data_IF_231656828805
#
_entry.id   IF_231656828805
#
_cell.length_a   1.000
_cell.length_b   1.000
_cell.length_c   1.000
_cell.angle_alpha   90.00
_cell.angle_beta   90.00
_cell.angle_gamma   90.00
#
_symmetry.space_group_name_H-M   'P 1'
#
loop_
_entity.id
_entity.type
_entity.pdbx_description
1 polymer ?
#
# COMPACT_ATOMS: atom_id res chain seq x y z
N UNK A 1 -34.01 -72.10 6.78
CA UNK A 1 -34.49 -70.69 6.65
C UNK A 1 -34.67 -70.18 7.69
N UNK A 2 -35.07 -70.49 9.39
CA UNK A 2 -35.17 -69.83 10.13
C UNK A 2 -34.22 -69.16 10.75
N UNK A 3 -33.09 -70.16 10.95
CA UNK A 3 -31.55 -70.00 11.68
C UNK A 3 -31.09 -68.67 10.78
N UNK A 4 -31.34 -69.10 9.12
CA UNK A 4 -30.23 -68.01 8.43
C UNK A 4 -31.33 -66.40 8.73
N UNK A 5 -32.17 -66.51 8.43
CA UNK A 5 -33.17 -65.57 9.15
C UNK A 5 -32.51 -64.76 10.22
N UNK A 6 -32.77 -65.51 11.45
CA UNK A 6 -31.88 -65.00 12.84
C UNK A 6 -30.19 -64.72 12.40
N UNK A 7 -29.75 -65.21 12.02
CA UNK A 7 -28.33 -64.71 11.94
C UNK A 7 -28.34 -63.38 11.30
N UNK A 8 -28.66 -62.76 9.89
CA UNK A 8 -29.32 -61.73 9.43
C UNK A 8 -29.81 -60.62 10.29
N UNK A 9 -30.61 -60.55 11.21
CA UNK A 9 -31.46 -60.32 12.01
C UNK A 9 -30.10 -59.63 13.21
N UNK A 10 -28.96 -60.70 13.61
CA UNK A 10 -28.26 -60.34 14.82
C UNK A 10 -26.92 -59.29 13.89
N UNK A 11 -26.59 -60.10 12.56
CA UNK A 11 -26.10 -59.11 11.64
C UNK A 11 -26.59 -57.71 11.81
N UNK A 12 -27.44 -57.54 11.34
CA UNK A 12 -28.41 -55.91 11.09
C UNK A 12 -28.44 -55.53 12.62
N UNK A 13 -29.10 -55.80 13.46
CA UNK A 13 -28.77 -55.33 14.36
C UNK A 13 -27.20 -54.73 15.34
N UNK A 14 -26.54 -55.92 14.70
CA UNK A 14 -24.80 -55.14 15.25
C UNK A 14 -24.31 -53.96 14.56
N UNK A 15 -24.58 -54.11 13.05
CA UNK A 15 -24.25 -53.52 12.25
C UNK A 15 -24.66 -51.59 12.93
N UNK A 16 -26.11 -52.12 13.16
CA UNK A 16 -26.98 -50.60 13.52
C UNK A 16 -26.64 -50.26 14.81
N UNK A 17 -26.05 -50.82 15.72
CA UNK A 17 -25.36 -50.44 17.04
C UNK A 17 -24.02 -50.24 16.93
N UNK A 18 -23.59 -50.54 16.45
CA UNK A 18 -22.02 -50.17 15.50
C UNK A 18 -22.17 -48.48 14.77
N UNK A 19 -22.97 -48.45 14.11
CA UNK A 19 -23.19 -47.25 13.44
C UNK A 19 -23.42 -46.34 14.72
N UNK A 20 -24.50 -46.11 15.18
CA UNK A 20 -25.13 -45.56 16.34
C UNK A 20 -24.07 -45.19 17.15
N UNK A 21 -22.62 -45.88 17.74
CA UNK A 21 -21.55 -46.22 19.12
C UNK A 21 -21.10 -44.88 18.02
N UNK A 22 -20.26 -44.96 16.55
CA UNK A 22 -19.43 -44.09 15.51
C UNK A 22 -19.92 -43.24 15.57
N UNK A 23 -21.05 -42.87 15.40
CA UNK A 23 -21.69 -41.21 15.26
C UNK A 23 -21.83 -40.63 16.80
N UNK A 24 -22.25 -41.45 17.43
CA UNK A 24 -21.89 -41.23 19.47
C UNK A 24 -20.42 -40.31 19.31
N UNK A 25 -19.96 -41.10 18.96
CA UNK A 25 -17.85 -40.67 19.41
C UNK A 25 -17.42 -39.66 18.37
N UNK A 26 -17.92 -39.11 17.07
CA UNK A 26 -17.69 -38.69 16.16
C UNK A 26 -18.53 -37.37 16.68
N UNK A 27 -20.24 -37.45 17.43
CA UNK A 27 -20.53 -35.89 17.85
C UNK A 27 -19.42 -35.55 18.86
N UNK A 28 -19.11 -36.40 19.83
CA UNK A 28 -18.27 -36.33 21.01
C UNK A 28 -17.21 -35.11 20.57
N UNK A 29 -16.51 -35.90 19.57
CA UNK A 29 -15.08 -35.18 19.07
C UNK A 29 -15.47 -33.90 18.64
N UNK A 30 -16.70 -33.78 17.39
CA UNK A 30 -17.21 -32.14 16.76
C UNK A 30 -16.95 -31.30 18.07
N UNK A 31 -18.14 -31.84 19.14
CA UNK A 31 -18.16 -30.59 20.39
C UNK A 31 -16.75 -30.52 20.96
N UNK A 32 -15.70 -31.16 21.00
CA UNK A 32 -14.65 -31.17 21.92
C UNK A 32 -14.31 -29.60 20.80
N UNK A 33 -13.91 -30.16 19.46
CA UNK A 33 -13.30 -29.26 18.80
C UNK A 33 -14.06 -27.22 18.68
N UNK A 34 -15.46 -27.83 18.60
CA UNK A 34 -16.12 -26.37 18.65
C UNK A 34 -15.80 -25.39 20.10
N UNK A 35 -15.80 -26.20 21.31
CA UNK A 35 -15.12 -25.78 22.54
C UNK A 35 -13.70 -25.32 22.64
N UNK A 36 -12.65 -25.55 21.37
CA UNK A 36 -11.28 -25.56 21.06
C UNK A 36 -10.45 -26.51 22.21
N UNK A 37 -10.60 -27.41 22.30
CA UNK A 37 -10.22 -28.20 23.02
C UNK A 37 -9.56 -29.43 22.63
N UNK A 38 -8.99 -29.50 21.34
CA UNK A 38 -8.14 -29.96 20.53
C UNK A 38 -7.41 -30.93 20.93
N UNK A 39 -6.54 -30.58 22.12
CA UNK A 39 -5.89 -31.66 22.60
C UNK A 39 -6.48 -33.16 22.91
N UNK A 40 -7.89 -32.63 23.54
CA UNK A 40 -9.04 -34.07 24.44
C UNK A 40 -9.49 -34.49 23.37
N UNK A 41 -9.68 -33.30 22.15
CA UNK A 41 -10.30 -34.14 20.85
C UNK A 41 -9.34 -35.39 20.21
N UNK A 42 -8.22 -35.22 20.32
CA UNK A 42 -7.05 -35.97 19.39
C UNK A 42 -7.14 -37.20 20.17
N UNK A 43 -6.88 -37.20 21.69
CA UNK A 43 -6.87 -38.37 23.25
C UNK A 43 -8.28 -39.00 22.89
N UNK A 44 -9.17 -38.44 22.36
CA UNK A 44 -10.70 -39.22 22.68
C UNK A 44 -10.72 -39.88 21.07
N UNK A 45 -10.26 -39.21 20.01
CA UNK A 45 -10.08 -39.93 18.55
C UNK A 45 -9.26 -41.38 19.15
N UNK A 46 -8.00 -41.11 19.28
CA UNK A 46 -7.13 -42.39 19.37
C UNK A 46 -8.11 -43.39 20.44
N UNK A 47 -8.23 -42.74 21.30
CA UNK A 47 -9.03 -43.93 22.39
C UNK A 47 -10.51 -44.53 22.18
N UNK A 48 -10.83 -43.96 20.65
CA UNK A 48 -12.39 -44.86 20.11
C UNK A 48 -11.74 -45.32 18.88
N UNK A 49 -10.21 -44.93 18.57
CA UNK A 49 -9.80 -45.35 17.45
C UNK A 49 -10.26 -45.18 15.54
N UNK A 50 -10.86 -44.24 16.35
CA UNK A 50 -11.67 -43.60 14.88
C UNK A 50 -10.82 -43.23 13.78
N UNK A 51 -11.88 -44.20 12.25
CA UNK A 51 -10.34 -43.98 11.28
C UNK A 51 -11.43 -43.61 10.20
N UNK A 52 -12.51 -43.40 10.27
CA UNK A 52 -13.49 -43.22 9.24
C UNK A 52 -12.98 -41.46 8.54
N UNK A 53 -13.32 -41.27 7.41
CA UNK A 53 -13.39 -39.96 6.84
C UNK A 53 -13.68 -38.66 7.29
N UNK A 54 -14.60 -38.67 8.27
CA UNK A 54 -15.05 -37.11 9.04
C UNK A 54 -13.92 -37.51 10.21
N UNK A 55 -13.70 -38.39 10.89
CA UNK A 55 -13.07 -38.90 12.01
C UNK A 55 -11.64 -37.96 11.93
N UNK A 56 -11.33 -38.15 10.56
CA UNK A 56 -9.97 -37.92 9.99
C UNK A 56 -9.52 -36.78 9.79
N UNK A 57 -11.12 -35.92 9.04
CA UNK A 57 -11.23 -34.29 8.96
C UNK A 57 -10.56 -33.81 10.04
N UNK A 58 -11.74 -34.25 11.33
CA UNK A 58 -11.61 -34.00 12.56
C UNK A 58 -9.94 -33.48 13.52
N UNK A 59 -9.53 -34.77 12.91
CA UNK A 59 -8.51 -34.67 13.07
C UNK A 59 -7.19 -34.08 12.94
N UNK A 60 -7.43 -33.82 11.17
CA UNK A 60 -6.60 -33.00 10.62
C UNK A 60 -6.74 -31.91 11.05
N UNK A 61 -8.04 -31.19 11.73
CA UNK A 61 -8.55 -30.06 11.95
C UNK A 61 -7.39 -29.66 13.39
N UNK A 62 -8.32 -30.57 14.46
CA UNK A 62 -7.24 -30.71 15.63
C UNK A 62 -6.01 -30.36 15.49
N UNK A 63 -5.29 -31.36 14.92
CA UNK A 63 -3.86 -31.19 14.71
C UNK A 63 -3.15 -29.32 14.38
N UNK A 64 -3.93 -29.27 13.21
CA UNK A 64 -3.50 -28.08 12.71
C UNK A 64 -3.62 -26.97 13.12
N UNK A 65 -4.75 -26.44 14.26
CA UNK A 65 -5.29 -25.64 15.20
C UNK A 65 -4.41 -25.30 16.32
N UNK A 66 -3.45 -26.90 16.68
CA UNK A 66 -2.21 -27.71 17.84
C UNK A 66 -1.18 -26.73 17.45
N UNK A 67 -1.25 -26.09 15.85
CA UNK A 67 -0.03 -25.99 15.26
C UNK A 67 0.78 -27.29 14.61
N UNK A 68 0.64 -28.41 14.74
CA UNK A 68 1.43 -29.61 14.37
C UNK A 68 0.96 -29.74 12.78
N UNK A 69 1.15 -28.99 11.95
CA UNK A 69 0.81 -29.03 10.04
C UNK A 69 1.53 -30.82 9.78
N UNK A 70 2.69 -30.66 9.59
CA UNK A 70 3.18 -31.66 9.56
C UNK A 70 2.69 -32.99 9.58
N UNK A 71 1.79 -33.08 10.55
CA UNK A 71 1.24 -34.83 11.52
C UNK A 71 -0.07 -34.18 10.40
N UNK A 72 -0.92 -32.62 10.58
CA UNK A 72 -2.22 -32.63 9.91
C UNK A 72 -2.30 -33.07 8.65
N UNK A 73 -1.16 -32.34 7.88
CA UNK A 73 -1.07 -32.68 6.05
C UNK A 73 -1.05 -34.15 6.30
N UNK A 74 -0.16 -35.13 6.82
CA UNK A 74 -0.31 -36.54 6.64
C UNK A 74 -1.66 -36.77 7.05
N UNK A 75 -2.30 -36.89 7.44
CA UNK A 75 -3.48 -37.09 8.01
C UNK A 75 -4.80 -36.84 6.59
N UNK A 76 -4.45 -35.67 5.89
CA UNK A 76 -5.35 -35.48 4.75
C UNK A 76 -4.63 -35.99 3.34
N UNK A 77 -3.43 -36.41 3.31
CA UNK A 77 -2.28 -36.66 2.41
C UNK A 77 -3.57 -38.93 2.76
N UNK A 78 -3.73 -39.06 3.46
CA UNK A 78 -4.70 -40.15 4.31
C UNK A 78 -6.02 -40.58 3.62
N UNK A 79 -6.13 -39.33 3.55
CA UNK A 79 -7.70 -39.22 3.13
C UNK A 79 -8.11 -38.96 1.69
N UNK A 80 -6.81 -38.03 0.97
CA UNK A 80 -7.13 -37.96 -0.60
C UNK A 80 -6.72 -39.76 -1.00
N UNK A 81 -5.90 -40.43 -0.49
CA UNK A 81 -5.82 -41.86 -0.77
C UNK A 81 -7.34 -42.63 -0.90
N UNK A 82 -7.55 -42.59 0.32
CA UNK A 82 -8.86 -43.30 0.85
C UNK A 82 -10.10 -42.85 0.39
N UNK A 83 -10.49 -41.21 -0.29
CA UNK A 83 -10.83 -40.67 -1.04
C UNK A 83 -10.74 -39.80 -2.42
N UNK A 84 -10.06 -40.04 -3.26
CA UNK A 84 -9.37 -39.39 -4.27
C UNK A 84 -10.44 -38.39 -4.75
N UNK A 85 -11.98 -37.71 -4.64
CA UNK A 85 -12.84 -36.59 -4.77
C UNK A 85 -12.84 -36.43 -3.35
N UNK A 86 -12.62 -36.50 -2.26
CA UNK A 86 -12.27 -35.04 -1.69
C UNK A 86 -11.63 -33.85 -1.53
N UNK A 87 -12.19 -32.69 -2.51
CA UNK A 87 -12.06 -31.82 -2.94
C UNK A 87 -11.23 -31.05 -1.27
N UNK A 88 -12.17 -30.90 -0.55
CA UNK A 88 -12.08 -30.58 1.05
C UNK A 88 -10.47 -30.74 1.50
N UNK A 89 -10.21 -32.08 1.53
CA UNK A 89 -8.80 -32.56 2.13
C UNK A 89 -7.37 -31.93 0.91
N UNK A 90 -7.45 -31.77 -0.09
CA UNK A 90 -7.09 -31.30 -0.96
C UNK A 90 -6.40 -29.74 -0.71
N UNK A 91 -7.61 -29.39 -0.54
CA UNK A 91 -7.90 -27.54 -0.41
C UNK A 91 -6.68 -27.56 1.36
N UNK A 92 -7.75 -28.09 2.13
CA UNK A 92 -6.84 -27.79 3.67
C UNK A 92 -5.67 -28.68 3.59
N UNK A 93 -5.06 -29.97 2.96
CA UNK A 93 -3.80 -30.45 2.73
C UNK A 93 -2.86 -29.15 2.37
N UNK A 94 -2.83 -28.67 0.99
CA UNK A 94 -2.37 -27.28 0.34
C UNK A 94 -2.02 -26.48 1.29
N UNK A 95 -3.23 -25.97 2.25
CA UNK A 95 -3.23 -24.60 2.95
C UNK A 95 -2.06 -24.88 3.89
N UNK A 96 -2.23 -25.90 4.33
CA UNK A 96 -0.86 -26.54 5.58
C UNK A 96 0.69 -25.95 5.20
N UNK A 97 0.66 -26.88 3.75
CA UNK A 97 1.92 -26.28 2.93
C UNK A 97 2.21 -24.91 3.00
N UNK A 98 1.26 -24.01 2.45
CA UNK A 98 0.98 -22.82 2.23
C UNK A 98 1.46 -21.87 3.63
N UNK A 99 1.38 -22.34 4.88
CA UNK A 99 1.41 -22.32 5.61
C UNK A 99 3.50 -22.22 5.79
N UNK A 100 3.93 -23.68 5.86
CA UNK A 100 4.87 -24.15 6.02
C UNK A 100 6.05 -23.27 4.90
N UNK A 101 5.43 -22.67 4.14
CA UNK A 101 6.57 -22.36 3.05
C UNK A 101 6.47 -23.18 2.00
N UNK A 102 5.93 -24.67 1.96
CA UNK A 102 6.44 -25.35 1.12
C UNK A 102 4.87 -24.83 -0.25
N UNK A 103 5.49 -23.97 -0.83
CA UNK A 103 4.09 -24.20 -1.98
C UNK A 103 4.48 -24.96 -3.44
N UNK A 104 5.85 -25.76 -3.43
CA UNK A 104 6.05 -26.94 -4.72
C UNK A 104 4.56 -27.85 -4.31
N UNK A 105 4.95 -28.68 -3.10
CA UNK A 105 3.98 -29.01 -2.35
C UNK A 105 2.35 -29.35 -2.62
N UNK A 106 2.48 -27.53 -2.04
CA UNK A 106 1.08 -27.05 -1.93
C UNK A 106 0.14 -26.87 -3.51
N UNK A 107 1.05 -26.18 -4.73
CA UNK A 107 0.59 -26.75 -5.71
C UNK A 107 0.90 -28.07 -6.18
N UNK A 108 1.14 -28.74 -6.28
CA UNK A 108 0.96 -30.34 -6.92
C UNK A 108 -0.29 -30.92 -6.12
N UNK A 109 -0.28 -30.88 -4.93
CA UNK A 109 -1.64 -31.34 -4.54
C UNK A 109 -2.78 -30.58 -4.70
N UNK A 110 -3.09 -29.35 -4.96
CA UNK A 110 -4.19 -28.83 -5.64
C UNK A 110 -4.34 -28.93 -6.93
N UNK A 111 -2.89 -29.44 -7.78
CA UNK A 111 -2.97 -29.76 -9.28
C UNK A 111 -3.81 -31.05 -9.19
N UNK A 112 -3.38 -31.74 -8.30
CA UNK A 112 -3.94 -33.37 -8.42
C UNK A 112 -5.57 -33.50 -8.09
N UNK A 113 -6.11 -32.62 -7.18
CA UNK A 113 -7.21 -32.34 -6.19
C UNK A 113 -7.99 -31.96 -7.27
N UNK A 114 -7.44 -30.70 -8.34
CA UNK A 114 -8.80 -30.31 -9.36
C UNK A 114 -8.63 -30.87 -10.76
N UNK A 115 -7.79 -31.78 -10.98
CA UNK A 115 -7.79 -33.07 -11.93
C UNK A 115 -8.47 -34.31 -11.89
N UNK A 116 -8.65 -33.98 -10.28
CA UNK A 116 -9.73 -35.45 -10.21
C UNK A 116 -10.68 -34.76 -9.81
N UNK A 117 -10.96 -33.89 -9.40
CA UNK A 117 -12.42 -33.25 -8.96
C UNK A 117 -12.84 -32.22 -9.79
N UNK A 118 -12.55 -31.63 -10.52
CA UNK A 118 -12.94 -29.64 -10.94
C UNK A 118 -13.75 -29.86 -10.29
N UNK A 119 -13.35 -29.38 -8.99
CA UNK A 119 -13.64 -28.53 -7.90
C UNK A 119 -13.14 -27.11 -8.37
N UNK A 120 -14.65 -25.86 -8.19
CA UNK A 120 -13.97 -24.59 -8.55
C UNK A 120 -13.30 -24.19 -8.12
N UNK A 121 -13.61 -24.44 -6.87
CA UNK A 121 -12.88 -23.47 -5.42
C UNK A 121 -11.25 -24.20 -5.63
N UNK A 122 -11.24 -25.29 -5.60
CA UNK A 122 -9.78 -26.10 -5.87
C UNK A 122 -8.71 -25.60 -6.95
N UNK A 123 -9.14 -25.45 -7.95
CA UNK A 123 -9.06 -25.16 -9.23
C UNK A 123 -8.63 -23.02 -8.90
N UNK A 124 -9.46 -22.85 -8.16
CA UNK A 124 -9.27 -21.13 -7.85
C UNK A 124 -7.94 -20.56 -6.91
N UNK A 125 -7.98 -21.41 -5.86
CA UNK A 125 -6.73 -21.93 -4.87
C UNK A 125 -5.45 -22.22 -5.75
N UNK A 126 -5.74 -23.09 -6.51
CA UNK A 126 -4.59 -23.58 -7.26
C UNK A 126 -3.82 -22.04 -8.06
N UNK A 127 -4.85 -21.84 -8.99
CA UNK A 127 -5.03 -20.77 -9.86
C UNK A 127 -4.27 -19.21 -8.95
N UNK A 128 -4.51 -19.05 -7.67
CA UNK A 128 -4.25 -17.76 -6.47
C UNK A 128 -2.93 -18.23 -6.05
N UNK A 129 -2.23 -19.75 -5.85
CA UNK A 129 -1.26 -20.29 -5.55
C UNK A 129 -0.09 -19.97 -6.56
N UNK A 130 -0.66 -20.55 -7.98
CA UNK A 130 0.55 -20.60 -9.05
C UNK A 130 0.69 -18.77 -9.61
N UNK A 131 -0.16 -18.17 -9.47
CA UNK A 131 -0.26 -16.62 -9.22
C UNK A 131 0.93 -15.69 -8.27
N UNK A 132 0.65 -16.68 -7.02
CA UNK A 132 1.98 -16.37 -5.75
C UNK A 132 3.02 -16.52 -6.47
N UNK A 133 3.30 -17.37 -6.58
CA UNK A 133 5.07 -17.86 -7.26
C UNK A 133 5.38 -17.96 -8.50
N UNK A 134 4.51 -16.80 -9.49
CA UNK A 134 5.01 -16.73 -10.22
C UNK A 134 4.96 -17.54 -11.61
N UNK A 135 4.35 -18.43 -11.64
CA UNK A 135 3.53 -19.31 -12.47
C UNK A 135 2.23 -18.74 -13.34
N UNK A 136 2.38 -17.54 -14.06
CA UNK A 136 1.16 -16.66 -14.38
C UNK A 136 0.34 -17.43 -15.61
N UNK A 137 1.21 -18.10 -16.32
CA UNK A 137 1.08 -19.19 -17.44
C UNK A 137 0.12 -20.22 -17.51
N UNK A 138 1.02 -21.26 -16.41
CA UNK A 138 -0.33 -22.09 -15.93
C UNK A 138 -1.41 -21.31 -14.81
N UNK A 139 -1.51 -20.60 -14.28
CA UNK A 139 -2.54 -19.50 -13.75
C UNK A 139 -3.66 -18.96 -14.62
N UNK A 140 -3.21 -18.97 -16.03
CA UNK A 140 -4.07 -18.62 -17.31
C UNK A 140 -5.04 -19.53 -18.17
N UNK A 141 -4.00 -20.65 -17.85
CA UNK A 141 -4.65 -22.26 -18.57
C UNK A 141 -6.07 -22.64 -17.09
N UNK A 142 -5.51 -22.46 -15.87
CA UNK A 142 -6.40 -23.18 -14.89
C UNK A 142 -7.38 -21.81 -15.14
N UNK A 143 -7.34 -20.33 -15.07
CA UNK A 143 -8.34 -19.51 -14.50
C UNK A 143 -9.50 -19.31 -16.14
N UNK A 144 -9.03 -19.80 -17.23
CA UNK A 144 -9.80 -20.17 -18.33
C UNK A 144 -10.28 -21.56 -18.44
N UNK A 145 -9.89 -22.50 -17.70
CA UNK A 145 -10.28 -23.99 -17.56
C UNK A 145 -12.04 -23.16 -16.65
N UNK A 146 -11.91 -22.73 -15.54
CA UNK A 146 -12.85 -22.43 -14.72
C UNK A 146 -14.08 -21.40 -15.80
N UNK A 147 -13.64 -20.47 -16.37
CA UNK A 147 -14.35 -19.89 -16.62
C UNK A 147 -15.30 -20.28 -17.96
N UNK A 148 -14.77 -21.14 -17.99
CA UNK A 148 -15.55 -22.30 -19.31
C UNK A 148 -16.94 -23.37 -18.63
N UNK A 149 -16.34 -22.77 -17.29
CA UNK A 149 -17.77 -23.48 -16.61
C UNK A 149 -18.52 -22.34 -15.75
N UNK A 150 -18.04 -21.72 -15.48
CA UNK A 150 -18.99 -20.62 -14.77
C UNK A 150 -17.84 -18.86 -14.61
N UNK A 151 -18.68 -18.59 -15.02
CA UNK A 151 -18.16 -16.68 -14.95
C UNK A 151 -18.10 -15.87 -13.47
N UNK A 152 -17.02 -16.56 -13.01
CA UNK A 152 -17.09 -16.14 -11.31
C UNK A 152 -16.06 -14.73 -11.15
N UNK A 153 -16.54 -13.53 -10.92
CA UNK A 153 -15.59 -12.23 -10.84
C UNK A 153 -14.85 -12.55 -10.21
N UNK A 154 -14.11 -13.30 -8.82
CA UNK A 154 -12.78 -13.51 -8.29
C UNK A 154 -12.13 -13.87 -9.34
N UNK A 155 -12.36 -15.60 -9.85
CA UNK A 155 -11.47 -15.77 -11.30
C UNK A 155 -11.05 -14.50 -12.29
N UNK A 156 -12.08 -14.44 -12.74
CA UNK A 156 -11.95 -13.09 -13.60
C UNK A 156 -10.46 -12.10 -13.31
N UNK A 157 -11.05 -11.47 -11.98
CA UNK A 157 -9.68 -10.50 -11.00
C UNK A 157 -8.38 -11.49 -11.17
N UNK A 158 -8.45 -12.66 -10.43
CA UNK A 158 -7.57 -13.62 -10.85
C UNK A 158 -6.74 -13.71 -11.65
N UNK A 159 -7.40 -13.40 -13.27
CA UNK A 159 -7.37 -13.89 -14.52
C UNK A 159 -6.24 -12.79 -14.72
N UNK A 160 -7.24 -11.29 -14.37
CA UNK A 160 -6.19 -10.27 -14.80
C UNK A 160 -5.75 -9.82 -14.34
N UNK A 161 -5.22 -10.19 -12.90
CA UNK A 161 -3.64 -10.18 -12.10
C UNK A 161 -2.75 -10.73 -12.91
N UNK A 162 -2.79 -12.28 -13.24
CA UNK A 162 -1.96 -13.32 -14.12
C UNK A 162 -1.61 -12.42 -15.31
N UNK A 163 -2.50 -12.09 -16.20
CA UNK A 163 -2.48 -10.99 -17.18
C UNK A 163 -1.11 -9.92 -16.89
N UNK A 164 -1.60 -9.11 -15.78
CA UNK A 164 -1.04 -7.66 -15.71
C UNK A 164 0.69 -8.18 -15.45
N UNK A 165 0.88 -9.48 -14.59
CA UNK A 165 1.96 -9.91 -14.10
C UNK A 165 3.09 -10.07 -15.36
N UNK A 166 2.15 -10.96 -16.64
CA UNK A 166 2.66 -11.37 -17.73
C UNK A 166 2.98 -9.86 -18.56
N UNK A 167 2.93 -8.65 -18.27
CA UNK A 167 3.28 -7.80 -19.13
C UNK A 167 2.11 -6.97 -19.92
N UNK A 168 0.98 -8.12 -20.23
CA UNK A 168 -0.12 -8.02 -20.92
C UNK A 168 -1.44 -7.39 -20.09
N UNK A 169 -0.98 -5.81 -19.48
CA UNK A 169 -2.05 -4.71 -19.05
C UNK A 169 -3.41 -4.41 -19.66
N UNK A 170 -3.11 -4.43 -21.12
CA UNK A 170 -4.06 -4.17 -22.44
C UNK A 170 -5.10 -5.34 -21.90
N UNK A 171 -4.88 -6.29 -21.92
CA UNK A 171 -5.65 -7.69 -21.88
C UNK A 171 -6.79 -7.87 -20.41
N UNK A 172 -5.50 -7.49 -19.08
CA UNK A 172 -6.15 -7.16 -17.84
C UNK A 172 -7.24 -6.41 -18.16
N UNK A 173 -7.13 -5.16 -18.31
CA UNK A 173 -8.00 -3.89 -18.61
C UNK A 173 -9.11 -4.44 -19.38
N UNK A 174 -9.63 -4.65 -20.66
CA UNK A 174 -10.30 -5.13 -21.13
C UNK A 174 -11.01 -6.50 -20.59
N UNK A 175 -10.68 -7.30 -20.01
CA UNK A 175 -11.17 -8.20 -19.16
C UNK A 175 -12.14 -7.69 -18.15
N UNK A 176 -11.51 -7.10 -17.28
CA UNK A 176 -11.83 -6.08 -15.93
C UNK A 176 -13.38 -4.91 -16.40
N UNK A 177 -12.91 -4.32 -17.84
CA UNK A 177 -13.71 -3.27 -18.35
C UNK A 177 -15.19 -4.35 -18.42
N UNK A 178 -14.82 -5.64 -18.91
CA UNK A 178 -16.24 -6.45 -19.55
C UNK A 178 -16.97 -6.77 -18.79
N UNK A 179 -16.11 -7.04 -17.49
CA UNK A 179 -16.78 -7.70 -16.14
C UNK A 179 -17.76 -6.14 -15.46
N UNK A 180 -17.24 -5.47 -15.23
CA UNK A 180 -17.94 -4.03 -15.36
C UNK A 180 -18.80 -3.66 -15.97
N UNK A 181 -18.88 -4.20 -16.91
CA UNK A 181 -20.69 -3.75 -18.03
C UNK A 181 -21.42 -5.23 -17.82
N UNK A 182 -21.34 -6.21 -17.39
CA UNK A 182 -22.00 -7.39 -16.51
C UNK A 182 -22.52 -6.76 -15.03
N UNK A 183 -21.38 -6.15 -14.40
CA UNK A 183 -21.92 -5.18 -12.93
C UNK A 183 -21.01 -4.70 -12.70
N UNK A 184 -21.59 -3.43 -12.29
CA UNK A 184 -21.23 -2.16 -12.59
C UNK A 184 -20.97 -1.77 -10.76
N UNK A 185 -21.79 -2.75 -10.12
CA UNK A 185 -21.54 -2.58 -8.57
C UNK A 185 -20.36 -3.55 -7.92
N UNK A 186 -20.04 -4.10 -8.53
CA UNK A 186 -18.66 -4.73 -7.92
C UNK A 186 -17.77 -4.44 -8.25
N UNK A 187 -17.31 -3.14 -6.69
CA UNK A 187 -16.49 -2.49 -5.75
C UNK A 187 -15.15 -3.22 -6.00
N UNK A 188 -14.75 -4.50 -6.15
CA UNK A 188 -13.53 -5.01 -5.83
C UNK A 188 -12.44 -5.69 -7.40
N UNK A 189 -13.90 -5.62 -8.52
CA UNK A 189 -13.42 -5.56 -9.90
C UNK A 189 -13.00 -3.98 -10.07
N UNK A 190 -13.69 -3.27 -9.97
CA UNK A 190 -13.25 -1.42 -9.52
C UNK A 190 -12.27 -1.68 -9.86
N UNK A 191 -11.54 -1.76 -8.32
CA UNK A 191 -10.82 -1.29 -7.81
C UNK A 191 -9.38 -1.64 -8.64
N UNK A 192 -9.34 -3.29 -9.05
CA UNK A 192 -8.47 -3.93 -9.61
C UNK A 192 -8.11 -3.05 -11.08
N UNK A 193 -9.03 -2.66 -12.00
CA UNK A 193 -9.84 -1.78 -12.60
C UNK A 193 -8.67 -0.38 -12.67
N UNK A 194 -9.26 0.22 -11.96
CA UNK A 194 -8.38 1.34 -11.69
C UNK A 194 -7.04 1.52 -10.96
N UNK A 195 -6.59 0.05 -10.55
CA UNK A 195 -5.30 -0.14 -9.99
C UNK A 195 -3.91 0.21 -11.64
N UNK A 196 -4.72 -0.68 -12.35
CA UNK A 196 -4.38 -1.27 -13.58
C UNK A 196 -4.50 0.41 -14.35
N UNK A 197 -5.16 0.84 -14.30
CA UNK A 197 -5.09 2.32 -15.02
C UNK A 197 -4.23 3.49 -14.70
N UNK A 198 -4.04 3.43 -13.07
CA UNK A 198 -3.26 4.05 -12.59
C UNK A 198 -1.69 3.38 -13.04
N UNK A 199 -1.22 1.94 -13.20
CA UNK A 199 -0.38 1.68 -13.68
C UNK A 199 0.32 1.63 -14.83
N UNK A 200 -0.64 2.16 -15.84
CA UNK A 200 0.01 2.42 -17.24
C UNK A 200 -0.83 3.79 -17.54
N UNK A 201 -0.37 4.68 -16.08
CA UNK A 201 -0.50 5.97 -16.72
C UNK A 201 -2.20 6.71 -17.16
N UNK A 202 -3.07 5.86 -17.16
CA UNK A 202 -4.23 6.52 -17.83
C UNK A 202 -5.31 7.00 -16.84
N UNK A 203 -5.02 7.94 -15.94
CA UNK A 203 -5.20 8.32 -15.19
C UNK A 203 -6.73 9.28 -14.82
N UNK A 204 -6.81 9.87 -16.21
CA UNK A 204 -7.95 10.21 -16.56
C UNK A 204 -8.81 8.93 -16.54
N UNK A 205 -9.08 8.04 -17.10
CA UNK A 205 -9.87 6.69 -16.78
C UNK A 205 -10.43 6.41 -15.76
N UNK A 206 -9.18 6.16 -14.77
CA UNK A 206 -9.13 6.05 -13.48
C UNK A 206 -9.96 6.75 -12.76
N UNK A 207 -10.03 8.36 -12.65
CA UNK A 207 -10.94 9.20 -12.33
C UNK A 207 -12.11 8.80 -12.53
N UNK A 208 -12.61 8.50 -14.16
CA UNK A 208 -13.95 8.47 -14.57
C UNK A 208 -14.45 7.41 -14.05
N UNK A 209 -13.87 6.19 -14.26
CA UNK A 209 -14.75 4.71 -13.35
C UNK A 209 -15.08 4.82 -12.06
N UNK A 210 -14.22 5.79 -11.32
CA UNK A 210 -14.06 5.53 -9.58
C UNK A 210 -15.12 6.96 -9.46
N UNK A 211 -15.35 7.67 -10.07
CA UNK A 211 -16.44 8.93 -10.16
C UNK A 211 -17.69 8.36 -10.12
N UNK A 212 -17.62 7.69 -11.32
CA UNK A 212 -19.21 7.19 -12.13
C UNK A 212 -19.81 5.97 -10.43
N UNK A 213 -19.09 4.95 -9.93
CA UNK A 213 -19.16 4.54 -8.81
C UNK A 213 -19.83 5.36 -7.72
N UNK A 214 -19.24 6.15 -7.35
CA UNK A 214 -18.91 6.95 -6.06
C UNK A 214 -20.56 7.72 -6.13
N UNK A 215 -21.54 7.95 -8.00
CA UNK A 215 -22.68 8.34 -7.75
C UNK A 215 -23.48 7.46 -7.11
N UNK A 216 -23.48 5.98 -7.48
CA UNK A 216 -24.11 4.94 -6.92
C UNK A 216 -23.83 4.77 -5.11
N UNK A 217 -22.51 4.10 -5.05
CA UNK A 217 -22.10 4.15 -3.20
C UNK A 217 -21.09 5.09 -3.35
N UNK A 218 -21.64 6.28 -3.01
CA UNK A 218 -20.78 7.85 -2.28
C UNK A 218 -19.96 7.74 -1.38
N UNK A 219 -20.06 6.66 -0.15
CA UNK A 219 -19.07 6.12 0.74
C UNK A 219 -18.46 5.02 1.25
N UNK A 220 -17.95 4.22 -0.17
CA UNK A 220 -16.96 3.35 -0.56
C UNK A 220 -15.20 4.03 0.22
N UNK A 221 -14.84 3.43 0.97
CA UNK A 221 -14.11 4.20 1.65
C UNK A 221 -12.84 3.49 0.55
N UNK A 222 -12.65 2.30 -0.06
CA UNK A 222 -11.55 1.66 -0.70
C UNK A 222 -12.15 2.49 -2.41
N UNK A 223 -13.30 2.82 -2.95
CA UNK A 223 -13.21 3.83 -4.38
C UNK A 223 -12.78 5.14 -3.93
N UNK A 224 -13.12 5.95 -2.76
CA UNK A 224 -12.82 7.06 -2.38
C UNK A 224 -11.36 7.14 -2.91
N UNK A 225 -10.44 6.14 -1.64
CA UNK A 225 -9.01 6.26 -1.95
C UNK A 225 -8.64 6.40 -3.23
N UNK A 226 -8.96 5.00 -3.87
CA UNK A 226 -8.79 5.03 -5.29
C UNK A 226 -8.81 6.68 -6.41
N UNK A 227 -10.15 6.98 -6.29
CA UNK A 227 -10.24 8.72 -6.74
C UNK A 227 -9.59 9.70 -6.20
N UNK A 228 -9.17 9.52 -5.04
CA UNK A 228 -8.49 10.76 -4.48
C UNK A 228 -6.83 10.66 -5.20
N UNK A 229 -6.64 9.02 -5.43
CA UNK A 229 -5.06 8.71 -5.98
C UNK A 229 -5.17 9.59 -7.20
N UNK A 230 -6.10 9.37 -8.44
CA UNK A 230 -7.01 9.92 -9.12
C UNK A 230 -6.70 11.01 -9.08
N UNK A 231 -7.31 12.10 -8.61
CA UNK A 231 -7.02 13.55 -8.33
C UNK A 231 -5.71 13.98 -7.70
N UNK A 232 -5.50 13.27 -7.11
CA UNK A 232 -3.48 14.02 -6.49
C UNK A 232 -2.91 14.12 -7.90
N UNK A 233 -2.86 12.71 -9.03
CA UNK A 233 -2.12 12.63 -9.94
C UNK A 233 -2.52 13.55 -11.17
N UNK A 234 -3.97 13.79 -10.95
CA UNK A 234 -4.17 14.94 -12.06
C UNK A 234 -4.28 16.39 -11.45
N UNK A 235 -3.01 16.48 -10.39
CA UNK A 235 -3.10 17.53 -9.89
C UNK A 235 -4.33 18.55 -9.15
N UNK A 236 -4.91 18.35 -8.77
CA UNK A 236 -6.50 18.51 -8.23
C UNK A 236 -6.87 17.84 -6.97
N UNK A 237 -5.81 18.70 -6.37
CA UNK A 237 -5.13 18.30 -4.93
C UNK A 237 -6.92 18.62 -3.66
N UNK A 238 -7.36 20.02 -4.15
CA UNK A 238 -8.97 20.03 -3.63
C UNK A 238 -9.93 19.06 -3.20
N UNK A 239 -10.02 18.36 -4.96
CA UNK A 239 -10.98 17.25 -5.02
C UNK A 239 -10.64 15.83 -4.44
N UNK A 240 -8.76 15.73 -4.26
CA UNK A 240 -8.56 14.95 -3.22
C UNK A 240 -8.94 15.05 -2.02
N UNK A 241 -8.70 16.21 -1.42
CA UNK A 241 -9.07 16.22 -0.21
C UNK A 241 -10.36 16.33 0.36
N UNK A 242 -11.22 16.64 -0.40
CA UNK A 242 -12.66 16.37 0.19
C UNK A 242 -12.90 15.04 -0.13
N UNK A 243 -12.12 14.11 -0.40
CA UNK A 243 -12.53 12.49 -0.50
C UNK A 243 -11.80 12.26 0.72
N UNK A 244 -10.62 12.37 1.10
CA UNK A 244 -10.00 12.33 2.25
C UNK A 244 -10.74 13.07 3.08
N UNK A 245 -11.20 14.09 3.27
CA UNK A 245 -12.43 14.38 4.50
C UNK A 245 -13.61 13.61 4.54
N UNK A 246 -14.12 13.19 3.93
CA UNK A 246 -15.03 12.08 3.70
C UNK A 246 -14.63 10.84 4.16
N UNK A 247 -13.60 10.11 3.70
CA UNK A 247 -12.97 9.22 4.88
C UNK A 247 -12.62 9.60 6.06
N UNK A 248 -12.02 10.33 6.79
CA UNK A 248 -11.20 10.93 7.82
C UNK A 248 -12.65 11.28 8.86
N UNK A 249 -13.66 11.81 8.08
CA UNK A 249 -14.94 12.11 9.16
C UNK A 249 -15.75 10.87 9.59
N UNK A 250 -16.18 9.81 8.72
CA UNK A 250 -16.36 8.26 9.06
C UNK A 250 -15.70 7.98 10.24
N UNK A 251 -14.13 8.59 10.59
CA UNK A 251 -13.56 7.32 12.03
C UNK A 251 -12.75 6.86 10.95
N UNK A 252 -12.76 6.49 9.75
CA UNK A 252 -11.74 5.66 8.76
C UNK A 252 -10.35 6.92 8.29
N UNK A 253 -8.83 5.95 8.63
CA UNK A 253 -7.99 6.55 8.35
C UNK A 253 -6.93 5.92 7.05
N UNK A 254 -6.40 6.26 6.27
CA UNK A 254 -5.83 5.68 5.32
C UNK A 254 -4.89 4.77 6.26
N UNK A 255 -4.76 3.87 5.98
CA UNK A 255 -3.66 3.11 6.09
C UNK A 255 -2.10 2.13 6.00
N UNK A 256 -2.40 2.36 4.35
CA UNK A 256 -1.63 2.13 3.07
C UNK A 256 0.10 3.28 3.12
N UNK A 257 0.82 3.16 3.00
CA UNK A 257 1.65 4.36 2.25
C UNK A 257 1.47 5.13 1.91
N UNK A 258 1.49 4.70 0.36
CA UNK A 258 0.68 4.88 -0.76
C UNK A 258 -0.68 6.48 -0.07
N UNK A 259 -1.64 6.01 0.10
CA UNK A 259 -2.55 6.60 0.86
C UNK A 259 -2.43 7.59 1.63
N UNK A 260 -1.57 7.64 2.88
CA UNK A 260 -1.50 8.32 3.86
C UNK A 260 -0.51 9.31 3.49
N UNK A 261 0.83 8.84 2.12
CA UNK A 261 1.78 10.31 1.91
C UNK A 261 0.95 10.71 0.65
N UNK A 262 -0.51 10.51 0.15
CA UNK A 262 -1.47 11.10 -0.55
C UNK A 262 -2.22 12.03 0.36
N UNK A 263 -3.09 11.47 0.89
CA UNK A 263 -3.76 12.27 1.90
C UNK A 263 -2.69 13.48 2.74
N UNK A 264 -1.36 13.35 3.20
CA UNK A 264 -0.93 14.39 3.26
C UNK A 264 -0.30 15.21 2.65
N UNK A 265 -0.02 15.07 1.25
CA UNK A 265 0.38 15.56 0.27
C UNK A 265 -1.16 16.75 -0.13
N UNK A 266 -2.15 16.33 -0.23
CA UNK A 266 -3.89 17.09 0.01
C UNK A 266 -3.77 18.08 0.88
N UNK A 267 -3.44 17.82 2.24
CA UNK A 267 -3.63 18.29 3.43
C UNK A 267 -2.44 19.67 3.27
N UNK A 268 -1.28 18.70 3.32
CA UNK A 268 -0.22 20.02 2.94
C UNK A 268 -0.60 21.15 2.12
N UNK A 269 -1.03 21.42 0.69
CA UNK A 269 -1.27 21.61 -0.36
C UNK A 269 -2.45 22.82 -0.01
N UNK A 270 -3.74 22.24 0.85
CA UNK A 270 -4.25 23.30 1.36
C UNK A 270 -3.99 24.06 3.07
N UNK A 271 -2.97 23.97 3.66
CA UNK A 271 -2.08 24.98 4.33
C UNK A 271 -2.62 24.33 5.66
N UNK A 272 -3.43 22.82 5.31
CA UNK A 272 -3.08 22.14 7.03
C UNK A 272 -2.47 21.22 7.28
N UNK A 273 -1.48 21.97 7.81
CA UNK A 273 -0.48 21.38 8.33
C UNK A 273 0.04 20.62 9.10
N UNK A 274 -0.92 20.70 10.40
CA UNK A 274 -0.77 19.74 11.51
C UNK A 274 -2.03 18.27 11.35
N UNK A 275 -2.94 18.66 10.34
CA UNK A 275 -3.23 16.91 9.57
C UNK A 275 -2.65 16.68 8.43
N UNK A 276 -1.61 17.11 7.92
CA UNK A 276 -0.39 16.98 6.88
C UNK A 276 0.91 16.04 7.38
N UNK A 277 1.06 16.79 8.73
CA UNK A 277 2.35 16.41 9.13
C UNK A 277 1.66 14.38 10.06
N UNK A 278 0.47 14.73 10.69
CA UNK A 278 0.21 13.26 11.14
C UNK A 278 0.19 12.17 9.74
N UNK A 279 -0.50 12.70 8.53
CA UNK A 279 -0.75 11.98 7.63
C UNK A 279 1.17 11.11 7.23
N UNK A 280 1.84 12.01 7.26
CA UNK A 280 3.38 11.75 7.12
C UNK A 280 3.96 11.26 8.07
N UNK A 281 3.85 11.55 9.59
CA UNK A 281 4.22 10.39 10.29
C UNK A 281 3.74 8.92 10.06
N UNK A 282 2.52 9.02 10.10
CA UNK A 282 2.25 7.26 9.47
C UNK A 282 2.58 6.75 8.75
N UNK A 283 2.83 7.89 7.31
CA UNK A 283 3.46 7.17 6.48
C UNK A 283 5.07 6.79 6.98
N UNK A 284 5.51 7.62 7.37
CA UNK A 284 7.23 7.38 7.75
C UNK A 284 7.03 6.06 8.75
N UNK A 285 6.22 5.79 9.36
CA UNK A 285 6.50 4.67 10.58
C UNK A 285 5.60 3.14 9.56
N UNK A 286 5.03 3.42 8.61
CA UNK A 286 4.53 2.41 7.78
C UNK A 286 5.87 2.24 6.99
N UNK A 287 6.30 2.62 6.69
CA UNK A 287 7.86 2.73 5.91
C UNK A 287 9.34 2.26 6.61
N UNK A 288 8.73 1.78 7.81
CA UNK A 288 9.99 1.16 8.68
C UNK A 288 11.18 2.63 8.80
N UNK A 289 10.11 4.00 8.90
CA UNK A 289 11.14 5.38 8.91
C UNK A 289 12.42 5.16 7.97
N UNK A 290 12.59 4.36 6.79
CA UNK A 290 13.09 5.03 6.04
C UNK A 290 13.27 6.05 4.38
N UNK A 291 11.54 6.30 4.38
CA UNK A 291 11.88 7.08 3.17
C UNK A 291 11.55 8.45 3.30
N UNK A 292 12.93 8.90 2.76
CA UNK A 292 13.25 10.24 2.52
C UNK A 292 12.28 11.62 2.55
N UNK A 293 11.08 11.27 1.74
CA UNK A 293 10.29 12.13 0.97
C UNK A 293 9.02 12.21 2.20
N UNK A 294 8.83 11.35 2.92
CA UNK A 294 8.10 11.54 4.43
C UNK A 294 8.85 12.12 4.97
N UNK A 295 10.03 12.47 5.82
CA UNK A 295 11.02 13.48 6.41
C UNK A 295 11.54 14.07 5.60
N UNK A 296 11.38 14.60 4.50
CA UNK A 296 11.40 16.19 3.69
C UNK A 296 9.81 16.72 4.31
N UNK A 297 8.92 16.54 4.03
CA UNK A 297 7.52 16.55 4.54
C UNK A 297 7.47 16.72 5.78
N UNK A 298 7.50 16.19 6.57
CA UNK A 298 7.31 16.22 7.50
C UNK A 298 8.43 16.98 8.29
N UNK A 299 9.77 17.53 7.99
CA UNK A 299 10.37 18.70 7.67
C UNK A 299 9.61 20.23 7.67
N UNK A 300 9.01 19.77 6.42
CA UNK A 300 8.52 21.12 5.52
C UNK A 300 7.13 21.43 6.69
N UNK A 301 6.35 20.38 7.11
CA UNK A 301 5.26 20.55 8.19
C UNK A 301 5.76 21.44 9.01
N UNK A 302 6.67 20.58 10.24
CA UNK A 302 7.21 22.10 11.11
C UNK A 302 7.40 23.60 10.49
N UNK A 303 8.52 23.52 9.57
CA UNK A 303 8.44 25.04 8.63
C UNK A 303 7.63 25.55 8.40
N UNK A 304 6.65 25.07 8.30
CA UNK A 304 5.72 26.19 7.92
C UNK A 304 4.60 26.62 8.95
N UNK A 305 4.75 25.55 9.66
CA UNK A 305 3.95 25.84 11.14
C UNK A 305 4.94 27.08 12.07
N UNK A 306 6.01 26.86 11.60
CA UNK A 306 6.94 28.18 12.39
C UNK A 306 7.96 27.51 13.54
N UNK A 307 7.73 26.05 13.55
CA UNK A 307 8.24 24.94 14.22
C UNK A 307 9.83 25.48 14.26
N UNK A 308 10.53 26.47 14.30
CA UNK A 308 11.85 26.71 13.77
C UNK A 308 12.90 25.44 14.60
N UNK A 309 13.26 25.01 15.65
CA UNK A 309 13.77 24.08 16.26
C UNK A 309 13.87 22.38 15.78
N UNK A 310 12.53 22.27 15.77
CA UNK A 310 12.00 21.21 15.12
C UNK A 310 11.77 20.71 14.11
N UNK A 311 11.52 21.92 12.98
CA UNK A 311 12.21 21.96 11.22
C UNK A 311 13.46 22.03 11.41
N UNK A 312 14.64 22.16 12.17
CA UNK A 312 15.71 22.11 11.93
C UNK A 312 16.47 20.94 12.52
N UNK A 313 16.09 20.00 13.02
CA UNK A 313 16.17 18.79 13.84
C UNK A 313 15.02 17.89 13.11
N UNK A 314 14.39 17.75 12.23
CA UNK A 314 14.09 17.44 11.19
C UNK A 314 14.58 16.66 10.21
N UNK A 315 15.02 18.47 9.34
CA UNK A 315 15.94 18.79 8.59
C UNK A 315 16.94 17.81 8.71
N UNK A 316 17.84 18.24 9.56
CA UNK A 316 19.46 18.05 9.64
C UNK A 316 19.36 16.50 10.21
N UNK A 317 18.16 15.54 10.12
CA UNK A 317 18.42 13.75 9.99
C UNK A 317 17.74 13.50 9.12
N UNK A 318 16.79 14.20 7.80
CA UNK A 318 17.20 14.14 6.84
C UNK A 318 18.37 14.41 5.69
N UNK A 319 19.18 15.23 6.10
CA UNK A 319 20.12 15.44 5.60
C UNK A 319 21.32 14.04 5.65
N UNK A 320 21.19 13.57 7.02
CA UNK A 320 21.98 11.95 6.88
C UNK A 320 21.63 11.29 6.38
N UNK A 321 20.40 11.20 5.98
CA UNK A 321 19.37 9.98 4.78
C UNK A 321 19.63 10.27 3.42
N UNK A 322 20.37 11.73 2.65
CA UNK A 322 20.41 12.14 1.29
C UNK A 322 21.61 11.82 0.69
N UNK A 323 21.50 10.53 -0.03
CA UNK A 323 22.65 11.08 -0.49
C UNK A 323 22.86 12.34 -1.58
N UNK A 324 24.76 12.54 -1.44
CA UNK A 324 24.87 14.32 -2.05
C UNK A 324 24.11 14.58 -3.63
N UNK A 325 23.64 13.54 -3.87
CA UNK A 325 23.04 14.01 -5.79
C UNK A 325 21.58 13.88 -6.01
N UNK A 326 20.88 14.46 -4.69
CA UNK A 326 19.63 14.49 -4.73
C UNK A 326 18.96 15.81 -4.89
N UNK A 327 17.99 16.18 -5.80
CA UNK A 327 17.57 17.39 -6.30
C UNK A 327 16.65 17.85 -5.08
N UNK A 328 16.33 17.17 -4.00
CA UNK A 328 16.37 18.27 -2.64
C UNK A 328 17.11 18.28 -1.80
N UNK A 329 18.94 18.11 -1.90
CA UNK A 329 19.37 19.22 -1.38
C UNK A 329 19.35 20.04 -1.23
N UNK A 330 19.63 21.11 -2.59
CA UNK A 330 19.50 22.37 -2.21
C UNK A 330 18.24 22.90 -1.40
N UNK A 331 16.95 22.49 -1.53
CA UNK A 331 16.00 22.81 -1.49
C UNK A 331 16.11 22.45 1.02
N UNK A 332 16.56 21.62 1.22
CA UNK A 332 16.87 21.14 2.66
C UNK A 332 18.01 22.13 2.96
N UNK A 333 18.89 22.79 2.76
CA UNK A 333 20.34 23.60 2.86
C UNK A 333 19.66 25.14 2.78
N UNK A 334 18.51 25.15 1.67
CA UNK A 334 18.42 26.70 2.18
C UNK A 334 17.17 26.46 2.94
N UNK A 335 16.50 25.79 3.43
CA UNK A 335 15.12 25.34 4.93
C UNK A 335 16.10 25.64 5.72
N UNK A 336 17.04 24.88 6.13
CA UNK A 336 18.08 24.98 7.23
C UNK A 336 18.35 26.26 7.49
N UNK A 337 19.06 27.14 6.78
CA UNK A 337 19.76 28.04 6.44
C UNK A 337 18.05 29.36 7.08
N UNK A 338 17.11 29.26 6.44
CA UNK A 338 16.14 30.29 7.03
C UNK A 338 15.48 29.49 8.49
N UNK A 339 15.45 28.42 8.94
CA UNK A 339 15.38 28.13 10.27
C UNK A 339 16.56 29.10 11.26
N UNK A 340 17.82 28.61 10.53
CA UNK A 340 18.83 29.36 11.56
C UNK A 340 19.18 30.47 11.57
N UNK A 341 18.95 31.48 10.62
CA UNK A 341 18.32 32.78 10.38
C UNK A 341 17.05 33.52 11.14
N UNK A 342 16.08 32.46 11.55
CA UNK A 342 15.22 33.03 12.56
C UNK A 342 15.45 32.81 13.93
N UNK A 343 16.53 31.99 13.95
CA UNK A 343 17.06 31.91 15.41
C UNK A 343 17.95 32.42 15.44
N UNK A 344 18.45 33.59 14.30
CA UNK A 344 19.22 34.68 15.30
C UNK A 344 20.45 34.47 14.52
N UNK A 345 20.87 32.77 13.92
CA UNK A 345 22.15 32.00 14.18
C UNK A 345 22.63 32.56 12.52
N UNK A 346 22.88 33.67 12.38
CA UNK A 346 23.12 34.27 10.68
C UNK A 346 24.07 33.72 9.97
N UNK A 347 25.41 33.16 10.62
CA UNK A 347 26.31 32.91 10.37
C UNK A 347 26.46 31.54 10.13
N UNK A 348 25.58 30.53 10.31
CA UNK A 348 25.29 28.59 10.15
C UNK A 348 24.37 28.90 9.28
N UNK A 349 23.23 30.65 9.23
CA UNK A 349 22.39 30.47 8.12
C UNK A 349 23.19 30.71 6.59
N UNK A 350 24.48 31.32 6.83
CA UNK A 350 25.01 31.87 5.45
C UNK A 350 25.75 30.68 5.08
N UNK A 351 26.38 29.80 5.95
CA UNK A 351 26.63 28.32 5.06
C UNK A 351 26.02 27.70 4.75
N UNK A 352 24.55 27.07 5.33
CA UNK A 352 23.66 26.07 4.45
C UNK A 352 23.73 26.92 2.93
N UNK A 353 23.45 28.28 2.49
CA UNK A 353 23.04 29.23 1.62
C UNK A 353 24.43 29.16 0.51
N UNK A 354 25.58 28.53 1.42
CA UNK A 354 26.49 28.69 0.32
C UNK A 354 26.59 27.05 0.02
N UNK A 355 26.36 25.97 0.66
CA UNK A 355 26.04 24.97 0.31
C UNK A 355 25.15 24.73 -0.62
N UNK A 356 23.86 25.31 -0.26
CA UNK A 356 22.65 25.22 -1.12
C UNK A 356 23.27 26.05 -2.87
N UNK A 357 23.59 26.80 -2.64
CA UNK A 357 24.03 27.72 -3.97
C UNK A 357 25.26 26.89 -4.93
N UNK A 358 26.26 26.11 -4.09
CA UNK A 358 26.84 25.67 -4.68
C UNK A 358 26.43 24.18 -5.70
N UNK A 359 25.40 23.42 -4.95
CA UNK A 359 24.71 22.15 -5.65
C UNK A 359 23.78 22.67 -6.79
N UNK A 360 23.00 24.14 -6.25
CA UNK A 360 22.42 24.77 -7.28
C UNK A 360 22.45 26.20 -7.63
N UNK A 361 23.47 26.37 -8.63
CA UNK A 361 24.15 27.92 -8.57
C UNK A 361 23.26 28.98 -9.61
N UNK A 362 21.64 28.21 -9.78
CA UNK A 362 20.70 29.12 -10.08
C UNK A 362 19.50 29.23 -9.03
N UNK A 363 19.83 28.94 -7.77
CA UNK A 363 18.36 28.88 -6.92
C UNK A 363 18.71 30.18 -6.42
N UNK A 364 17.36 31.41 -7.00
CA UNK A 364 17.13 32.66 -6.52
C UNK A 364 17.16 33.01 -5.04
N UNK A 365 16.11 31.83 -4.97
CA UNK A 365 15.65 31.97 -3.50
C UNK A 365 17.02 32.00 -2.53
N UNK A 366 17.88 31.09 -2.50
CA UNK A 366 19.27 30.91 -1.30
C UNK A 366 20.07 32.03 -1.76
N UNK A 367 19.81 32.89 -2.80
CA UNK A 367 20.83 33.70 -3.61
C UNK A 367 20.20 35.30 -2.80
N UNK A 368 18.60 35.17 -2.54
CA UNK A 368 18.31 36.23 -1.78
C UNK A 368 18.46 36.37 -0.47
N UNK A 369 17.80 35.01 0.22
CA UNK A 369 18.02 34.50 1.44
C UNK A 369 19.87 34.99 1.87
N UNK A 370 20.78 34.53 1.40
CA UNK A 370 22.13 34.90 1.26
C UNK A 370 22.82 36.88 1.39
N UNK A 371 21.78 37.25 0.50
CA UNK A 371 22.14 38.48 0.32
C UNK A 371 21.56 39.41 1.75
N UNK A 372 20.16 39.22 2.05
CA UNK A 372 19.97 39.38 3.25
C UNK A 372 20.74 38.95 4.48
N UNK A 373 21.24 37.79 4.85
CA UNK A 373 22.17 37.93 5.59
C UNK A 373 23.78 38.16 5.52
N UNK A 374 23.99 38.63 4.60
CA UNK A 374 25.05 39.46 4.37
C UNK A 374 24.80 41.27 4.86
N UNK A 375 23.15 41.79 4.52
CA UNK A 375 23.72 42.69 4.92
C UNK A 375 23.18 42.35 6.28
N UNK A 376 22.84 41.80 7.33
CA UNK A 376 22.59 41.44 8.58
C UNK A 376 23.75 41.98 9.15
N UNK A 377 25.15 40.89 8.42
CA UNK A 377 26.62 40.89 8.48
C UNK A 377 27.13 42.12 8.17
N UNK A 378 26.91 43.04 8.08
CA UNK A 378 27.24 44.07 7.31
C UNK A 378 28.20 43.67 6.58
N UNK A 379 28.47 43.01 5.54
CA UNK A 379 28.92 42.06 4.26
C UNK A 379 28.43 43.03 2.96
N UNK A 380 28.26 44.60 2.73
CA UNK A 380 27.49 45.17 1.40
C UNK A 380 28.08 44.88 0.44
N UNK A 381 29.33 44.25 0.17
CA UNK A 381 29.95 43.89 -0.98
C UNK A 381 29.11 42.20 -1.31
N UNK A 382 28.78 41.82 -0.66
CA UNK A 382 28.55 40.26 -0.73
C UNK A 382 27.21 40.43 -1.22
N UNK A 383 26.64 41.56 -0.44
CA UNK A 383 24.86 41.43 -0.56
C UNK A 383 24.54 42.16 -1.97
N UNK A 384 25.01 42.89 -2.63
CA UNK A 384 24.70 43.64 -3.45
C UNK A 384 25.31 42.81 -4.77
N UNK A 385 26.32 41.78 -4.68
CA UNK A 385 26.49 40.88 -5.49
C UNK A 385 25.71 39.90 -5.81
N UNK A 386 24.65 39.54 -4.89
CA UNK A 386 23.88 38.64 -4.48
C UNK A 386 22.33 39.20 -5.23
N UNK A 387 22.31 40.22 -4.80
CA UNK A 387 21.15 40.80 -4.94
C UNK A 387 21.28 41.18 -6.83
N UNK A 388 22.35 41.61 -7.13
CA UNK A 388 22.41 41.43 -8.69
C UNK A 388 22.43 39.94 -9.40
N UNK A 389 22.63 39.20 -8.68
CA UNK A 389 22.44 37.57 -9.33
C UNK A 389 20.99 37.31 -9.63
N UNK A 390 20.27 37.95 -8.25
CA UNK A 390 19.03 37.44 -8.17
C UNK A 390 18.20 38.37 -9.55
N UNK A 391 18.74 39.48 -9.17
CA UNK A 391 17.96 40.55 -10.69
C UNK A 391 18.12 40.21 -12.43
N UNK A 392 19.28 39.57 -12.70
CA UNK A 392 19.68 38.83 -13.60
C UNK A 392 18.96 37.90 -14.20
N UNK A 393 18.86 36.83 -13.00
CA UNK A 393 18.05 35.64 -13.12
C UNK A 393 16.50 35.66 -13.43
N UNK A 394 16.01 36.60 -12.48
CA UNK A 394 14.60 36.25 -12.55
C UNK A 394 13.97 37.74 -13.54
N UNK A 395 15.40 38.68 -14.06
CA UNK A 395 14.80 39.54 -14.96
C UNK A 395 14.73 38.73 -16.59
N UNK A 396 15.69 37.33 -16.71
CA UNK A 396 15.77 37.14 -17.98
C UNK A 396 14.97 35.23 -17.83
N UNK A 397 14.14 34.88 -16.98
CA UNK A 397 12.82 34.45 -16.58
C UNK A 397 11.83 35.02 -16.98
N UNK A 398 11.33 33.60 -18.16
CA UNK A 398 10.56 34.18 -19.45
C UNK A 398 8.96 33.58 -18.54
N UNK A 399 8.87 33.05 -17.46
CA UNK A 399 7.65 32.26 -16.74
C UNK A 399 6.83 33.76 -16.69
N UNK A 400 5.28 33.40 -17.56
CA UNK A 400 4.62 34.80 -17.01
C UNK A 400 3.71 34.77 -16.06
N UNK A 401 3.95 33.49 -15.11
CA UNK A 401 2.97 33.32 -14.23
C UNK A 401 3.82 32.94 -12.64
N UNK A 402 5.10 33.45 -13.02
CA UNK A 402 5.84 33.31 -11.31
C UNK A 402 5.41 34.13 -10.77
N UNK A 403 4.38 33.92 -9.71
CA UNK A 403 4.40 35.76 -8.62
C UNK A 403 5.54 35.58 -7.81
N UNK A 404 6.27 34.46 -7.23
CA UNK A 404 7.37 34.26 -6.82
C UNK A 404 8.75 34.91 -7.26
N UNK A 405 8.62 34.57 -8.12
CA UNK A 405 10.03 35.27 -9.03
C UNK A 405 9.58 36.61 -9.15
N UNK A 406 8.49 37.20 -9.55
CA UNK A 406 8.09 38.98 -9.95
C UNK A 406 8.56 39.31 -8.56
N UNK A 407 7.79 38.51 -7.57
CA UNK A 407 8.66 39.16 -5.91
C UNK A 407 10.49 39.19 -5.53
N UNK A 408 10.60 38.24 -5.71
CA UNK A 408 12.20 37.84 -5.50
C UNK A 408 12.83 39.72 -6.09
N UNK A 409 12.02 39.53 -7.94
CA UNK A 409 12.74 40.37 -8.72
C UNK A 409 12.50 41.95 -8.04
N UNK A 410 11.13 42.01 -7.73
CA UNK A 410 11.29 43.54 -6.74
C UNK A 410 11.83 43.91 -5.67
N UNK A 411 12.02 43.12 -4.82
CA UNK A 411 12.90 43.06 -3.78
C UNK A 411 14.30 43.69 -3.42
N UNK A 412 15.11 42.46 -4.75
CA UNK A 412 16.41 42.74 -5.09
C UNK A 412 16.66 43.79 -5.99
N UNK A 413 15.27 44.39 -7.15
CA UNK A 413 15.19 46.08 -7.52
C UNK A 413 15.43 46.76 -6.21
N UNK A 414 14.64 46.80 -5.66
CA UNK A 414 14.45 48.12 -4.14
C UNK A 414 15.65 47.65 -3.03
N UNK A 415 16.23 46.39 -3.02
CA UNK A 415 17.52 46.41 -2.15
C UNK A 415 18.79 46.94 -2.91
N UNK A 416 18.83 47.01 -3.77
CA UNK A 416 20.53 47.66 -4.69
C UNK A 416 20.35 49.04 -4.81
N UNK A 417 18.90 49.33 -5.05
CA UNK A 417 18.89 50.80 -5.17
C UNK A 417 19.13 52.04 -3.54
N UNK A 418 18.59 50.85 -2.72
CA UNK A 418 19.30 51.23 -1.45
C UNK A 418 20.35 51.45 -0.94
N UNK A 419 21.05 50.12 -1.08
CA UNK A 419 22.67 49.77 -1.32
C UNK A 419 23.43 50.91 -1.96
N UNK A 420 22.99 51.49 -3.25
CA UNK A 420 24.02 51.94 -3.75
C UNK A 420 23.83 53.70 -3.21
N UNK A 421 22.15 54.08 -2.97
CA UNK A 421 22.24 55.82 -2.53
C UNK A 421 22.93 55.68 -1.54
N UNK A 422 23.57 54.75 -0.60
CA UNK A 422 24.47 55.20 0.69
C UNK A 422 25.87 55.16 0.11
N UNK A 423 26.26 54.37 -0.70
CA UNK A 423 27.36 54.91 -1.24
C UNK A 423 27.67 56.53 -1.92
N UNK A 424 26.34 57.01 -2.44
CA UNK A 424 26.39 58.48 -3.35
C UNK A 424 26.82 59.40 -1.95
N UNK A 425 25.94 59.06 -0.52
CA UNK A 425 26.15 59.62 0.79
C UNK A 425 27.48 59.91 1.57
N UNK A 426 27.86 58.83 1.14
CA UNK A 426 29.71 58.92 1.96
C UNK A 426 30.51 59.38 1.16
N UNK A 427 30.42 59.73 -0.06
CA UNK A 427 31.66 60.43 -0.68
C UNK A 427 31.31 61.75 -0.62
N UNK A 428 30.52 62.59 -0.42
CA UNK A 428 30.28 63.97 -0.22
C UNK A 428 29.97 64.58 1.44
N UNK A 429 31.03 63.59 2.27
CA UNK A 429 31.90 64.54 3.57
C UNK A 429 33.13 64.02 3.43
N UNK A 430 33.27 66.00 3.29
CA UNK A 430 34.88 66.93 2.82
C UNK A 430 35.77 65.70 4.59
#
# INVERSE_FOLDING_TARGET
MKRLLLCLIVIAQTILSLTAQTTEELSRMQTLIDHMAYTEALAWADSCSLQDEQALHLRAKALSELGRHPEAFAVYQRIVRMDPHDAVAYRLGAALQVDMQDYATAAEMLHQGYERTSDIPTGYDLAKLLVHIGQDSTALVITDRILRQDSLPPVIRLRAKALNKRQQPSQAIALLEEQMLRDSTDFLTLIDLATLYGQVEETRRQEQVTARYLQTDSLNVAVLLAHAESMMMLQEADSALHDYERIIGRGHFPTSFKDLFYCGLAYYKAGRWAVAEECFRRADESAYQQNYLTKYYLGMCAYRQKLWEEAEKRLQKLLDLIEPKTDRLTDVHTMLAQCANEQGQTETAISHLRYAIEYDSGNSEACLLLAQCFEKTGNRTGAIHMYRRVFDKERASTAKNDIEGFRRLAEARSRLSLLKADDSEDEETP
#
